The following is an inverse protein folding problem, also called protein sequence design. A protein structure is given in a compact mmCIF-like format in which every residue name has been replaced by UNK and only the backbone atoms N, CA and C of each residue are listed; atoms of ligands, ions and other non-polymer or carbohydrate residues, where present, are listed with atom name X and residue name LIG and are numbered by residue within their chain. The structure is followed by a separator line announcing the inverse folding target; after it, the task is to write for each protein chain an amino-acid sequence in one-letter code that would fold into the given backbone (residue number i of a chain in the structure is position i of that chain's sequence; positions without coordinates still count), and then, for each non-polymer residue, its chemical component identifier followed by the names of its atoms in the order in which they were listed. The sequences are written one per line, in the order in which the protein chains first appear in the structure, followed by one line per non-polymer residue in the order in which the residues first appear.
data_IF_981764398887
#
_entry.id   IF_981764398887
#
_cell.length_a   1.000
_cell.length_b   1.000
_cell.length_c   1.000
_cell.angle_alpha   90.00
_cell.angle_beta   90.00
_cell.angle_gamma   90.00
#
_symmetry.space_group_name_H-M   'P 1'
#
loop_
_entity.id
_entity.type
_entity.pdbx_description
1 polymer ?
#
# COMPACT_ATOMS: atom_id res chain seq x y z
N UNK A 1 -0.31 -7.31 -5.61
CA UNK A 1 0.13 -7.81 -4.62
C UNK A 1 -0.33 -8.69 -3.33
N UNK A 2 0.07 -9.02 -2.25
CA UNK A 2 -0.83 -9.45 -1.26
C UNK A 2 -0.98 -9.14 0.19
N UNK A 3 -1.76 -8.36 0.44
CA UNK A 3 -3.11 -8.10 -0.36
C UNK A 3 -2.69 -6.83 -1.28
N UNK A 4 -3.45 -7.32 -2.60
CA UNK A 4 -3.81 -5.90 -3.63
C UNK A 4 -3.93 -4.74 -2.99
N UNK A 5 -5.00 -4.73 -2.30
CA UNK A 5 -5.23 -3.24 -1.51
C UNK A 5 -5.00 -3.63 0.36
N UNK A 6 -5.21 -2.39 0.42
CA UNK A 6 -4.24 -1.87 2.12
C UNK A 6 -4.72 -1.04 2.57
N UNK A 7 -6.24 -0.69 3.11
CA UNK A 7 -6.98 0.42 4.15
C UNK A 7 -5.77 0.53 5.57
N UNK A 8 -5.74 1.99 4.85
CA UNK A 8 -4.87 2.37 6.91
C UNK A 8 -5.48 4.29 7.06
N UNK A 9 -4.88 4.43 7.90
CA UNK A 9 -5.66 5.45 8.36
C UNK A 9 -4.70 6.92 7.88
N UNK A 10 -4.29 8.32 7.99
CA UNK A 10 -3.83 9.14 7.61
C UNK A 10 -3.19 9.27 9.09
N UNK A 11 -1.45 9.45 8.35
CA UNK A 11 -0.15 8.82 9.13
C UNK A 11 0.30 7.86 9.81
N UNK A 12 -0.22 6.58 8.92
CA UNK A 12 -0.31 5.00 9.07
C UNK A 12 1.37 5.06 8.19
N UNK A 13 1.75 3.98 8.18
CA UNK A 13 3.25 3.45 7.47
C UNK A 13 2.67 2.27 7.28
N UNK A 14 2.94 1.88 5.84
CA UNK A 14 2.62 0.73 5.11
C UNK A 14 4.14 0.04 5.02
N UNK A 15 4.32 -1.28 5.01
CA UNK A 15 5.65 -1.77 4.86
C UNK A 15 5.99 -2.68 3.98
N UNK A 16 6.54 -2.37 2.87
CA UNK A 16 6.31 -3.60 2.18
C UNK A 16 8.01 -4.81 2.41
N UNK A 17 7.41 -6.38 2.19
CA UNK A 17 8.68 -7.31 1.88
C UNK A 17 8.07 -8.03 0.83
N UNK A 18 9.41 -8.53 0.04
CA UNK A 18 9.26 -9.72 -1.17
C UNK A 18 10.10 -11.14 -0.84
N UNK A 19 9.48 -11.76 -1.11
CA UNK A 19 10.26 -13.37 -1.15
C UNK A 19 10.47 -13.73 -2.51
N UNK A 20 10.49 -12.62 -3.72
CA UNK A 20 11.08 -13.21 -4.72
C UNK A 20 11.76 -11.66 -5.34
N UNK A 21 11.72 -11.62 -6.45
CA UNK A 21 12.38 -10.69 -7.41
C UNK A 21 10.92 -9.88 -7.76
N UNK A 22 11.23 -8.29 -7.12
CA UNK A 22 9.89 -7.35 -7.40
C UNK A 22 10.35 -5.78 -7.16
N UNK A 23 9.65 -4.94 -7.27
CA UNK A 23 9.85 -3.58 -6.66
C UNK A 23 8.37 -3.47 -6.47
N UNK A 24 8.06 -1.95 -5.40
CA UNK A 24 7.14 -1.80 -5.27
C UNK A 24 7.70 0.07 -5.55
N UNK A 25 6.75 0.49 -6.45
CA UNK A 25 7.02 1.67 -7.07
C UNK A 25 5.46 2.53 -7.20
N UNK A 26 5.73 3.91 -6.45
CA UNK A 26 4.50 4.80 -6.88
C UNK A 26 4.64 5.68 -7.69
N UNK A 27 4.52 6.09 -8.71
CA UNK A 27 5.02 7.22 -9.92
C UNK A 27 4.42 8.38 -9.67
N UNK A 28 5.17 9.41 -10.10
CA UNK A 28 4.40 10.60 -10.52
C UNK A 28 2.94 10.86 -11.14
N UNK A 29 2.13 11.76 -10.78
CA UNK A 29 1.04 11.69 -11.76
C UNK A 29 1.15 11.79 -13.13
N UNK A 30 0.74 11.10 -14.34
CA UNK A 30 0.87 11.13 -15.68
C UNK A 30 1.76 10.03 -16.38
N UNK A 31 2.78 9.52 -15.22
CA UNK A 31 3.54 8.79 -15.50
C UNK A 31 3.45 7.44 -15.76
N UNK A 32 3.75 6.11 -15.93
CA UNK A 32 3.80 4.86 -16.36
C UNK A 32 4.54 4.30 -16.16
N UNK A 33 4.18 3.15 -15.71
CA UNK A 33 5.83 2.03 -15.33
C UNK A 33 6.73 2.02 -16.83
N UNK A 34 6.01 1.98 -17.78
CA UNK A 34 6.74 1.36 -19.07
C UNK A 34 7.68 3.17 -19.00
N UNK A 35 7.77 3.93 -18.37
CA UNK A 35 8.38 5.22 -18.74
C UNK A 35 9.96 4.77 -18.16
N UNK A 36 9.92 3.66 -17.53
CA UNK A 36 10.88 3.46 -16.18
C UNK A 36 11.41 2.19 -16.50
N UNK A 37 12.71 1.73 -15.97
CA UNK A 37 14.02 0.73 -16.32
C UNK A 37 13.76 -0.10 -14.88
N UNK A 38 13.01 -0.60 -14.68
CA UNK A 38 13.35 -1.61 -13.28
C UNK A 38 14.89 -1.55 -12.38
N UNK A 39 15.49 -2.03 -13.32
CA UNK A 39 17.08 -1.89 -12.62
C UNK A 39 17.99 -0.44 -12.75
N UNK A 40 17.39 0.50 -13.40
CA UNK A 40 17.93 1.62 -13.67
C UNK A 40 17.42 2.79 -12.91
N UNK A 41 15.83 2.31 -12.12
CA UNK A 41 15.42 3.01 -11.22
C UNK A 41 15.77 3.20 -9.86
N UNK A 42 16.63 4.32 -9.63
CA UNK A 42 17.69 3.72 -8.06
C UNK A 42 16.26 3.64 -7.19
N UNK A 43 16.54 3.49 -5.90
CA UNK A 43 15.51 3.56 -4.70
C UNK A 43 15.59 4.97 -3.93
N UNK A 44 14.21 5.18 -3.61
CA UNK A 44 13.74 6.72 -3.25
C UNK A 44 12.61 6.47 -1.94
N UNK A 45 12.75 7.29 -1.01
CA UNK A 45 11.78 7.42 -0.28
C UNK A 45 11.29 6.35 0.93
N UNK A 46 12.52 5.59 0.86
CA UNK A 46 12.32 4.56 2.16
C UNK A 46 12.02 5.17 3.61
N UNK A 47 11.21 4.94 4.24
CA UNK A 47 11.22 5.80 5.40
C UNK A 47 10.77 7.03 5.46
N UNK A 48 10.30 7.49 4.33
CA UNK A 48 9.92 8.63 4.53
C UNK A 48 8.29 8.92 4.19
N UNK A 49 7.53 10.42 4.71
CA UNK A 49 6.50 10.51 4.13
C UNK A 49 6.37 10.64 3.01
N UNK A 50 5.24 9.78 2.07
CA UNK A 50 4.83 10.05 0.72
C UNK A 50 4.60 11.31 -0.16
N UNK A 51 5.39 11.13 -0.61
CA UNK A 51 5.15 12.96 -1.73
C UNK A 51 4.72 12.35 -3.00
N UNK A 52 3.28 12.48 -3.34
CA UNK A 52 3.12 12.08 -4.97
C UNK A 52 3.81 12.93 -5.98
N UNK A 53 4.43 14.09 -6.15
CA UNK A 53 5.76 14.90 -6.63
C UNK A 53 6.39 14.26 -7.09
N UNK A 54 7.26 13.02 -6.45
CA UNK A 54 8.18 12.49 -6.85
C UNK A 54 8.13 10.70 -6.73
N UNK A 55 8.95 10.14 -7.81
CA UNK A 55 8.86 8.42 -7.53
C UNK A 55 8.94 8.35 -6.08
N UNK A 56 8.47 7.32 -5.59
CA UNK A 56 9.13 6.58 -4.54
C UNK A 56 9.45 5.15 -4.81
N UNK A 57 10.50 4.65 -4.80
CA UNK A 57 10.30 3.24 -5.23
C UNK A 57 11.49 2.60 -4.17
N UNK A 58 11.00 1.42 -4.01
CA UNK A 58 12.12 0.30 -3.22
C UNK A 58 13.34 0.03 -3.48
N UNK A 59 13.79 0.22 -5.24
CA UNK A 59 14.72 -0.62 -6.02
C UNK A 59 14.39 -2.19 -5.89
N UNK A 60 15.13 -3.15 -6.40
CA UNK A 60 14.51 -4.42 -7.25
C UNK A 60 15.25 -5.21 -5.49
N UNK A 61 13.89 -5.61 -4.52
CA UNK A 61 14.20 -7.01 -3.79
C UNK A 61 15.08 -8.01 -4.50
N UNK A 62 15.67 -8.98 -3.73
CA UNK A 62 16.06 -9.98 -3.76
C UNK A 62 16.60 -10.77 -4.92
N UNK A 63 17.56 -9.11 -5.62
CA UNK A 63 18.41 -9.79 -6.58
C UNK A 63 19.91 -9.59 -6.43
N UNK A 64 20.65 -9.96 -5.32
CA UNK A 64 21.46 -10.59 -4.40
C UNK A 64 22.26 -9.23 -3.50
N UNK A 65 23.34 -9.37 -2.74
CA UNK A 65 24.02 -8.63 -1.27
C UNK A 65 23.67 -7.43 -1.88
N UNK A 66 23.30 -6.40 -0.68
CA UNK A 66 22.44 -4.93 -1.02
C UNK A 66 21.56 -4.91 -1.39
N UNK A 67 20.70 -5.81 -1.85
CA UNK A 67 19.28 -5.81 -2.31
C UNK A 67 18.48 -5.19 -1.03
N UNK A 68 17.61 -4.08 -1.37
CA UNK A 68 16.79 -3.96 0.10
C UNK A 68 15.49 -5.15 0.46
N UNK A 69 15.96 -4.95 1.67
CA UNK A 69 14.89 -6.36 2.26
C UNK A 69 13.55 -5.74 2.95
N UNK A 70 13.29 -4.59 3.33
CA UNK A 70 12.14 -3.91 3.36
C UNK A 70 11.88 -2.71 2.43
N UNK A 71 11.03 -1.68 2.24
CA UNK A 71 10.57 -0.54 2.03
C UNK A 71 9.47 -0.10 2.94
N UNK A 72 9.32 1.20 3.10
CA UNK A 72 8.57 1.58 3.65
C UNK A 72 7.85 3.02 3.92
N UNK A 73 6.67 3.65 3.78
CA UNK A 73 6.15 5.07 3.50
C UNK A 73 4.96 5.28 4.09
N UNK A 74 5.46 6.37 4.90
CA UNK A 74 3.76 6.56 6.04
C UNK A 74 2.95 7.46 5.07
N UNK A 75 1.72 7.97 5.16
CA UNK A 75 0.72 8.79 4.38
C UNK A 75 -0.13 9.14 4.83
N UNK A 76 0.08 10.43 5.15
CA UNK A 76 -0.55 11.70 5.59
C UNK A 76 -1.50 12.17 5.20
N UNK A 77 -1.55 11.74 4.25
CA UNK A 77 -3.04 12.29 3.66
C UNK A 77 -4.28 11.68 2.80
N UNK A 78 -5.28 11.71 3.22
CA UNK A 78 -6.43 10.76 2.68
C UNK A 78 -6.15 10.86 0.76
N UNK A 79 -6.63 9.50 0.67
CA UNK A 79 -6.81 9.24 -1.25
C UNK A 79 -6.41 7.90 -1.20
N UNK A 80 -6.62 7.63 -2.02
CA UNK A 80 -6.28 5.97 -2.96
C UNK A 80 -4.59 6.77 -3.92
N UNK A 81 -3.77 5.30 -3.54
CA UNK A 81 -2.17 5.73 -4.02
C UNK A 81 -2.17 4.18 -4.16
N UNK A 82 -1.95 4.23 -5.58
CA UNK A 82 -1.48 3.37 -6.71
C UNK A 82 0.08 2.86 -7.00
N UNK A 83 0.40 1.61 -6.32
CA UNK A 83 1.44 1.21 -6.35
C UNK A 83 2.06 -0.27 -7.81
N UNK A 84 3.33 -0.09 -7.87
CA UNK A 84 3.32 -1.37 -9.40
C UNK A 84 4.61 -2.23 -8.74
N UNK A 85 5.11 -3.01 -9.42
CA UNK A 85 6.10 -3.67 -9.43
C UNK A 85 6.56 -3.65 -11.23
N UNK A 86 7.52 -2.54 -11.13
CA UNK A 86 8.03 -2.24 -12.44
C UNK A 86 8.59 -3.61 -13.62
N UNK A 87 8.69 -4.53 -12.95
CA UNK A 87 8.94 -6.06 -13.82
C UNK A 87 8.05 -6.85 -14.34
N UNK A 88 6.63 -6.05 -13.72
CA UNK A 88 5.15 -6.95 -13.86
C UNK A 88 4.18 -6.42 -14.16
N UNK A 89 4.11 -4.97 -14.06
CA UNK A 89 2.99 -4.09 -14.25
C UNK A 89 2.12 -4.07 -15.75
N UNK A 90 2.48 -4.89 -16.67
CA UNK A 90 1.71 -5.15 -17.57
C UNK A 90 1.24 -6.45 -17.59
N UNK A 91 1.53 -7.37 -16.40
CA UNK A 91 0.94 -8.43 -15.99
C UNK A 91 0.05 -8.52 -15.07
N UNK A 92 -0.36 -7.15 -14.59
CA UNK A 92 -1.34 -6.35 -13.36
C UNK A 92 -0.58 -6.68 -11.69
N UNK A 93 0.83 -6.52 -11.81
CA UNK A 93 1.31 -6.82 -10.09
C UNK A 93 1.19 -5.67 -10.00
N UNK A 94 -0.36 -4.69 -9.88
CA UNK A 94 -0.56 -3.41 -8.98
C UNK A 94 -1.20 -4.09 -7.36
N UNK A 95 -1.01 -3.03 -6.81
CA UNK A 95 -1.57 -2.60 -5.18
C UNK A 95 -1.52 -1.42 -5.35
N UNK A 96 -2.91 -0.94 -4.25
CA UNK A 96 -3.56 0.48 -3.68
C UNK A 96 -3.52 0.35 -2.33
N UNK A 97 -2.83 1.66 -2.05
CA UNK A 97 -3.11 2.02 -0.43
C UNK A 97 -3.75 2.86 -0.41
N UNK A 98 -5.41 2.84 0.38
CA UNK A 98 -6.80 3.73 0.77
C UNK A 98 -6.34 4.30 2.07
N UNK A 99 -6.40 5.49 2.40
CA UNK A 99 -6.09 6.27 3.34
C UNK A 99 -7.42 6.98 3.66
N UNK A 100 -7.68 6.59 4.57
CA UNK A 100 -9.57 7.06 4.97
C UNK A 100 -9.90 7.17 6.22
N UNK A 101 -10.62 7.91 7.15
CA UNK A 101 -10.91 8.14 8.38
C UNK A 101 -11.93 7.86 8.46
N UNK A 102 -12.77 6.69 7.97
CA UNK A 102 -13.74 5.71 8.23
C UNK A 102 -13.13 4.63 8.55
N UNK A 103 -13.32 4.24 9.97
CA UNK A 103 -13.49 3.12 10.40
C UNK A 103 -13.77 1.94 9.64
N UNK A 104 -12.82 0.73 9.56
CA UNK A 104 -13.18 0.16 8.22
C UNK A 104 -14.34 -0.85 8.54
N UNK A 105 -14.80 -0.37 7.66
CA UNK A 105 -16.48 -0.68 7.78
C UNK A 105 -17.07 -1.54 6.26
N UNK A 106 -16.15 -1.38 4.94
CA UNK A 106 -16.57 -2.13 3.63
C UNK A 106 -15.10 -2.58 3.07
N UNK A 107 -14.49 -2.60 3.55
CA UNK A 107 -13.30 -3.85 3.18
C UNK A 107 -13.60 -4.74 3.05
N UNK A 108 -13.87 -5.87 2.18
CA UNK A 108 -14.42 -6.95 1.92
C UNK A 108 -13.72 -8.14 2.52
N UNK A 109 -13.16 -8.68 3.83
CA UNK A 109 -12.27 -9.83 4.05
C UNK A 109 -12.14 -11.03 2.81
N UNK A 110 -11.15 -10.76 2.44
CA UNK A 110 -10.62 -11.65 1.25
C UNK A 110 -10.90 -13.03 1.75
N UNK A 111 -11.01 -13.27 2.85
CA UNK A 111 -11.57 -14.84 3.71
C UNK A 111 -12.95 -15.16 4.07
N UNK A 112 -14.31 -13.42 3.66
CA UNK A 112 -15.09 -13.93 3.85
C UNK A 112 -15.99 -15.31 2.39
N UNK A 113 -16.55 -15.83 2.89
CA UNK A 113 -17.32 -16.43 1.66
C UNK A 113 -18.64 -15.69 0.82
N UNK A 114 -18.49 -15.61 -0.65
CA UNK A 114 -19.67 -14.80 -1.18
C UNK A 114 -20.27 -15.23 -0.90
N UNK A 115 -21.59 -14.33 -0.26
CA UNK A 115 -23.01 -14.35 0.00
C UNK A 115 -23.89 -13.82 1.30
N UNK A 116 -23.36 -12.81 2.27
CA UNK A 116 -24.31 -12.48 3.19
C UNK A 116 -24.77 -10.92 2.40
N UNK A 117 -26.21 -10.68 2.86
CA UNK A 117 -26.83 -10.00 2.12
C UNK A 117 -26.22 -8.48 2.96
N UNK A 118 -26.24 -7.09 2.27
CA UNK A 118 -26.03 -6.06 3.13
C UNK A 118 -27.45 -5.47 3.85
N UNK A 119 -26.84 -5.30 5.00
CA UNK A 119 -27.94 -4.36 5.97
C UNK A 119 -27.59 -3.52 6.41
N UNK A 120 -28.51 -2.62 6.05
CA UNK A 120 -28.81 -1.37 6.37
C UNK A 120 -28.52 -0.92 7.79
N UNK A 121 -27.78 -0.54 8.54
CA UNK A 121 -28.72 0.51 9.89
C UNK A 121 -28.07 1.83 10.01
N UNK A 122 -28.81 2.54 10.27
CA UNK A 122 -28.49 3.76 10.86
C UNK A 122 -28.72 4.21 12.49
N UNK A 123 -27.76 4.43 13.21
CA UNK A 123 -28.43 5.06 14.65
C UNK A 123 -26.76 6.27 15.42
N UNK A 124 -27.06 7.19 15.53
CA UNK A 124 -26.20 8.03 16.74
C UNK A 124 -26.76 7.36 17.75
N UNK A 125 -25.36 7.82 18.40
CA UNK A 125 -25.31 7.88 20.20
C UNK A 125 -24.55 8.88 20.49
N UNK A 126 -23.91 9.72 21.35
CA UNK A 126 -23.05 10.59 21.80
C UNK A 126 -22.82 9.18 23.45
N UNK A 127 -21.32 9.42 23.90
CA UNK A 127 -20.86 8.68 25.08
C UNK A 127 -19.70 8.13 24.65
N UNK A 128 -18.52 9.13 25.65
CA UNK A 128 -17.48 8.51 25.81
C UNK A 128 -16.99 7.15 26.10
N UNK A 129 -16.21 6.72 25.32
CA UNK A 129 -15.49 5.37 25.24
C UNK A 129 -13.80 5.94 24.97
N UNK A 130 -12.70 5.94 26.16
CA UNK A 130 -11.61 5.76 25.81
C UNK A 130 -11.11 4.44 24.31
N UNK A 131 -10.93 5.42 23.29
CA UNK A 131 -10.36 4.69 22.03
C UNK A 131 -8.58 4.76 22.48
N UNK A 132 -7.92 4.07 23.25
CA UNK A 132 -6.69 3.68 23.05
C UNK A 132 -6.29 3.54 21.31
N UNK A 133 -6.47 4.26 20.58
CA UNK A 133 -6.02 3.42 19.03
C UNK A 133 -4.51 3.20 19.02
N UNK A 134 -4.04 2.12 19.06
CA UNK A 134 -2.85 1.96 18.53
C UNK A 134 -2.79 1.36 17.76
N UNK A 135 -1.64 2.58 16.70
CA UNK A 135 -0.86 2.97 15.84
C UNK A 135 -0.94 1.67 14.98
N UNK A 136 -1.44 1.05 13.87
CA UNK A 136 -0.94 -0.19 13.35
C UNK A 136 -0.23 0.35 12.21
N UNK A 137 1.12 -0.53 12.16
CA UNK A 137 1.69 -0.52 10.90
C UNK A 137 1.23 -1.47 10.06
N UNK A 138 0.99 -1.33 8.17
CA UNK A 138 0.35 -2.73 7.51
C UNK A 138 1.40 -3.17 6.97
N UNK A 139 1.26 -4.11 6.42
CA UNK A 139 2.41 -5.01 5.86
C UNK A 139 1.58 -6.04 4.58
N UNK A 140 2.01 -5.34 2.99
CA UNK A 140 1.86 -6.20 2.10
C UNK A 140 3.41 -6.65 1.82
N UNK A 141 3.04 -7.58 0.90
CA UNK A 141 4.18 -8.80 0.32
C UNK A 141 3.99 -8.99 -1.31
N UNK A 142 4.65 -9.69 -2.18
CA UNK A 142 4.79 -9.31 -3.89
C UNK A 142 4.34 -10.73 -3.91
N UNK A 143 3.42 -11.08 -4.93
CA UNK A 143 3.43 -12.45 -5.25
C UNK A 143 4.54 -13.24 -6.06
N UNK A 144 4.53 -14.43 -6.05
CA UNK A 144 5.92 -14.93 -6.73
C UNK A 144 5.33 -15.38 -8.16
#
# INVERSE_FOLDING_TARGET
FIPDEVAVMPGDTVSWTAAAVHTVTFLPEGETPDDYDPFMTPPSGDGTEYDPTTIANSGVFNVGPGSPASFSLTFPDEGTYAFYCLLHAGLGQIGEVMVTDLPPTDVPDPAAPAGAPLALLAAAALGGALWLVRRRDATVRSRS
#
